data_IF_765910198905
#
_entry.id   IF_765910198905
#
_cell.length_a   1.000
_cell.length_b   1.000
_cell.length_c   1.000
_cell.angle_alpha   90.00
_cell.angle_beta   90.00
_cell.angle_gamma   90.00
#
_symmetry.space_group_name_H-M   'P 1'
#
loop_
_entity.id
_entity.type
_entity.pdbx_description
1 polymer ?
#
# COMPACT_ATOMS: atom_id res chain seq x y z
N UNK A 1 0.16 12.92 -4.39
CA UNK A 1 0.33 12.67 -3.21
C UNK A 1 0.19 11.27 -3.03
N UNK A 2 0.89 10.72 -1.95
CA UNK A 2 1.38 9.71 -2.06
C UNK A 2 1.53 9.22 -0.29
N UNK A 3 1.13 8.00 0.05
CA UNK A 3 0.75 7.39 1.43
C UNK A 3 1.82 6.10 1.19
N UNK A 4 2.56 6.27 2.54
CA UNK A 4 2.39 4.82 3.03
C UNK A 4 1.96 3.76 4.00
N UNK A 5 1.11 2.81 3.92
CA UNK A 5 0.79 2.07 4.72
C UNK A 5 1.50 0.61 5.17
N UNK A 6 1.88 0.29 6.28
CA UNK A 6 2.73 -0.63 6.62
C UNK A 6 2.47 -1.40 7.80
N UNK A 7 2.79 -2.10 7.70
CA UNK A 7 2.55 -3.41 9.30
C UNK A 7 3.67 -3.04 9.71
N UNK A 8 4.37 -2.51 9.86
CA UNK A 8 5.64 -2.02 10.80
C UNK A 8 5.36 -0.37 11.62
N UNK A 9 5.85 -0.23 12.72
CA UNK A 9 6.17 1.47 13.55
C UNK A 9 6.31 2.17 12.12
N UNK A 10 5.18 3.29 12.48
CA UNK A 10 6.31 4.58 11.55
C UNK A 10 7.39 5.06 11.83
N UNK A 11 7.70 4.91 12.76
CA UNK A 11 9.07 5.52 12.96
C UNK A 11 10.09 5.05 12.63
N UNK A 12 10.07 3.44 12.09
CA UNK A 12 11.04 2.61 11.53
C UNK A 12 10.61 2.92 9.75
N UNK A 13 9.27 3.10 9.74
CA UNK A 13 9.09 2.86 7.88
C UNK A 13 10.39 5.03 7.77
N UNK A 14 9.32 5.66 8.37
CA UNK A 14 10.00 7.09 8.41
C UNK A 14 11.57 6.85 8.14
N UNK A 15 12.51 6.52 9.52
CA UNK A 15 13.61 6.09 9.19
C UNK A 15 14.51 5.20 7.96
N UNK A 16 13.42 3.73 7.67
CA UNK A 16 14.33 3.60 6.08
C UNK A 16 13.93 4.76 4.96
N UNK A 17 12.72 5.28 4.82
CA UNK A 17 12.82 6.07 3.77
C UNK A 17 13.59 7.19 3.82
N UNK A 18 13.50 7.92 4.85
CA UNK A 18 14.99 8.85 5.10
C UNK A 18 16.35 8.51 4.94
N UNK A 19 16.59 6.98 5.45
CA UNK A 19 17.86 6.55 5.10
C UNK A 19 18.34 6.83 3.30
N UNK A 20 17.06 6.44 2.30
CA UNK A 20 16.79 6.30 1.04
C UNK A 20 16.42 7.51 0.04
N UNK A 21 16.78 8.74 1.13
CA UNK A 21 16.19 9.85 0.59
C UNK A 21 14.85 10.22 -0.04
N UNK A 22 14.16 8.82 0.56
CA UNK A 22 12.42 9.18 0.03
C UNK A 22 11.44 9.59 0.71
N UNK A 23 11.70 10.19 1.73
CA UNK A 23 10.39 10.10 2.86
C UNK A 23 10.27 12.03 2.96
N UNK A 24 10.75 12.51 1.82
CA UNK A 24 10.21 13.76 0.82
C UNK A 24 8.83 13.91 0.15
N UNK A 25 8.66 12.39 -0.54
CA UNK A 25 7.76 12.45 -1.66
C UNK A 25 6.45 11.81 -1.03
N UNK A 26 6.64 11.41 0.58
CA UNK A 26 5.18 10.47 0.82
C UNK A 26 4.28 11.50 2.21
N UNK A 27 3.57 12.33 1.82
CA UNK A 27 2.34 13.27 2.82
C UNK A 27 2.28 12.36 3.68
N UNK A 28 2.03 11.22 3.58
CA UNK A 28 1.18 10.27 5.22
C UNK A 28 1.81 9.18 4.77
N UNK A 29 2.08 8.70 6.19
CA UNK A 29 2.62 6.97 6.63
C UNK A 29 1.74 6.84 7.92
N UNK A 30 1.21 5.86 7.85
CA UNK A 30 0.33 4.48 8.52
C UNK A 30 1.01 3.64 8.99
N UNK A 31 1.66 3.54 10.25
CA UNK A 31 2.26 2.36 11.03
C UNK A 31 1.51 1.65 11.34
N UNK A 32 1.70 0.62 11.91
CA UNK A 32 0.77 -0.29 13.22
C UNK A 32 -0.02 0.42 14.27
N UNK A 33 0.59 1.91 14.60
CA UNK A 33 0.04 2.08 16.27
C UNK A 33 -0.89 3.40 15.44
N UNK A 34 -0.84 3.52 14.21
CA UNK A 34 -2.05 4.44 13.96
C UNK A 34 -3.57 3.89 13.82
N UNK A 35 -3.34 2.58 14.12
CA UNK A 35 -4.61 1.89 13.72
C UNK A 35 -4.90 0.90 14.64
N UNK A 36 -6.21 0.19 15.07
CA UNK A 36 -6.71 -0.51 15.74
C UNK A 36 -6.68 -1.99 14.97
N UNK A 37 -6.97 -2.12 13.87
CA UNK A 37 -7.22 -3.39 13.21
C UNK A 37 -5.94 -3.34 12.12
N UNK A 38 -4.98 -4.25 11.87
CA UNK A 38 -4.05 -4.34 11.05
C UNK A 38 -4.14 -5.16 9.84
N UNK A 39 -3.82 -5.02 8.21
CA UNK A 39 -4.03 -5.73 7.45
C UNK A 39 -3.76 -6.93 7.41
N UNK A 40 -5.54 -7.70 6.80
CA UNK A 40 -5.76 -7.59 5.64
C UNK A 40 -7.26 -6.96 6.16
N UNK A 41 -7.84 -6.18 7.40
CA UNK A 41 -8.42 -4.94 7.70
C UNK A 41 -8.56 -3.91 6.86
N UNK A 42 -9.48 -3.08 6.29
CA UNK A 42 -9.31 -2.00 5.68
C UNK A 42 -8.59 -0.66 6.20
N UNK A 43 -8.99 -0.92 7.31
CA UNK A 43 -8.80 0.59 8.46
C UNK A 43 -7.57 1.10 8.16
N UNK A 44 -6.59 0.63 7.82
CA UNK A 44 -5.05 1.07 7.50
C UNK A 44 -5.17 1.61 6.21
N UNK A 45 -5.63 1.78 4.78
CA UNK A 45 -6.15 1.73 3.84
C UNK A 45 -6.73 3.51 4.38
N UNK A 46 -7.94 3.02 4.63
CA UNK A 46 -8.66 4.25 5.03
C UNK A 46 -8.45 5.56 5.72
N UNK A 47 -7.25 5.04 6.62
CA UNK A 47 -6.95 5.93 7.50
C UNK A 47 -5.81 6.81 6.32
N UNK A 48 -5.40 6.15 5.83
CA UNK A 48 -4.29 7.09 4.52
C UNK A 48 -4.92 7.87 3.90
N UNK A 49 -6.09 7.34 3.19
CA UNK A 49 -7.02 7.82 2.47
C UNK A 49 -7.84 9.30 2.90
N UNK A 50 -8.11 8.93 4.05
CA UNK A 50 -8.97 10.67 4.82
C UNK A 50 -7.98 11.13 5.12
N UNK A 51 -6.61 11.40 5.51
CA UNK A 51 -5.57 11.70 6.05
C UNK A 51 -4.92 12.28 4.54
N UNK A 52 -4.96 11.69 3.59
CA UNK A 52 -4.87 12.89 2.31
C UNK A 52 -5.61 13.11 1.67
N UNK A 53 -6.94 13.64 2.01
CA UNK A 53 -8.09 13.93 1.88
C UNK A 53 -8.71 13.74 0.31
N UNK A 54 -8.31 12.73 -0.31
CA UNK A 54 -8.92 12.07 -1.57
C UNK A 54 -9.56 10.90 -1.14
N UNK A 55 -10.27 10.42 -2.44
CA UNK A 55 -11.83 9.68 -2.71
C UNK A 55 -11.00 8.43 -2.76
N UNK A 56 -11.52 7.11 -2.40
CA UNK A 56 -11.19 5.63 -2.29
C UNK A 56 -11.08 5.49 -4.48
N UNK A 57 -12.42 5.92 -4.59
CA UNK A 57 -12.34 5.71 -6.31
C UNK A 57 -11.24 6.21 -7.16
N UNK A 58 -10.37 7.26 -6.56
CA UNK A 58 -8.86 7.45 -7.12
C UNK A 58 -8.12 7.00 -6.65
N UNK A 59 -8.26 6.19 -5.87
CA UNK A 59 -7.01 5.60 -5.15
C UNK A 59 -6.47 4.24 -5.60
N UNK A 60 -5.40 3.81 -5.65
CA UNK A 60 -4.67 2.68 -5.89
C UNK A 60 -3.35 2.58 -5.29
N UNK A 61 -3.96 1.41 -4.65
CA UNK A 61 -2.86 0.18 -3.43
C UNK A 61 -1.79 -0.59 -4.05
N UNK A 62 -0.71 -0.66 -3.94
CA UNK A 62 0.54 -1.39 -4.52
C UNK A 62 1.14 -2.11 -3.29
N UNK A 63 0.78 -3.35 -3.26
CA UNK A 63 1.22 -4.33 -2.59
C UNK A 63 2.30 -5.66 -2.50
N UNK A 64 2.79 -6.17 -1.93
CA UNK A 64 3.75 -7.22 -2.24
C UNK A 64 3.06 -8.74 -1.36
N UNK A 65 2.11 -8.30 -0.42
CA UNK A 65 1.68 -9.64 0.42
C UNK A 65 0.18 -9.88 0.12
N UNK A 66 -0.39 -11.01 0.43
CA UNK A 66 -1.38 -11.33 -0.11
C UNK A 66 -2.68 -10.16 0.90
N UNK A 67 -2.23 -9.96 1.93
CA UNK A 67 -3.14 -9.22 3.04
C UNK A 67 -3.02 -7.81 2.35
N UNK A 68 -2.20 -7.43 1.58
CA UNK A 68 -2.10 -6.23 0.81
C UNK A 68 -3.39 -5.97 -0.07
N UNK A 69 -3.50 -7.14 -1.04
CA UNK A 69 -4.46 -7.17 -2.16
C UNK A 69 -5.93 -7.22 -1.20
N UNK A 70 -6.16 -8.53 -0.05
CA UNK A 70 -7.28 -8.23 0.93
C UNK A 70 -7.59 -6.92 1.50
N UNK A 71 -6.72 -6.10 2.05
CA UNK A 71 -7.11 -4.72 2.68
C UNK A 71 -7.39 -3.96 1.71
N UNK A 72 -6.76 -3.90 0.29
CA UNK A 72 -7.20 -2.91 -0.60
C UNK A 72 -8.97 -3.06 -1.16
N UNK A 73 -9.18 -4.58 -1.30
CA UNK A 73 -10.14 -5.19 -1.93
C UNK A 73 -11.11 -4.81 -0.77
N UNK A 74 -11.00 -5.22 0.75
CA UNK A 74 -11.98 -4.70 2.00
C UNK A 74 -12.38 -3.33 2.18
N UNK A 75 -11.12 -2.52 1.38
CA UNK A 75 -11.03 -1.04 1.38
C UNK A 75 -12.20 -0.20 0.39
N UNK A 76 -12.19 -1.27 -0.63
CA UNK A 76 -12.60 -0.65 -1.98
C UNK A 76 -12.22 0.23 -2.42
N UNK A 77 -10.85 -0.41 -3.06
CA UNK A 77 -9.63 0.65 -3.87
C UNK A 77 -8.99 -0.61 -5.02
N UNK A 78 -8.52 -0.27 -5.80
CA UNK A 78 -7.89 -0.92 -6.94
C UNK A 78 -6.48 -1.58 -6.15
N UNK A 79 -6.25 -2.72 -6.63
CA UNK A 79 -5.35 -3.57 -5.87
C UNK A 79 -4.06 -3.65 -6.67
N UNK A 80 -2.92 -3.44 -6.71
CA UNK A 80 -1.64 -4.06 -7.50
C UNK A 80 -0.79 -4.69 -7.38
N UNK A 81 -0.84 -6.00 -7.30
CA UNK A 81 0.63 -6.68 -6.72
C UNK A 81 1.74 -6.48 -7.79
N UNK A 82 2.51 -7.00 -7.43
CA UNK A 82 4.31 -6.45 -7.66
C UNK A 82 5.01 -8.75 -8.06
N UNK A 83 5.26 -9.17 -9.29
CA UNK A 83 5.68 -9.97 -9.68
C UNK A 83 6.69 -10.46 -8.39
N UNK A 84 7.54 -9.73 -8.27
CA UNK A 84 8.64 -9.94 -8.20
C UNK A 84 8.74 -10.07 -6.04
N UNK A 85 7.30 -10.33 -5.65
CA UNK A 85 6.89 -10.50 -4.33
C UNK A 85 7.54 -11.91 -4.24
N UNK A 86 7.56 -12.20 -2.68
CA UNK A 86 8.12 -13.38 -1.98
C UNK A 86 6.61 -14.13 -2.01
N UNK A 87 5.63 -13.97 -1.89
CA UNK A 87 4.44 -13.96 -1.59
C UNK A 87 3.45 -14.55 -3.05
N UNK A 88 4.39 -14.56 -3.94
CA UNK A 88 3.33 -14.50 -5.27
C UNK A 88 2.27 -15.22 -5.64
N UNK A 89 2.67 -16.38 -5.07
CA UNK A 89 1.32 -17.40 -5.91
C UNK A 89 -0.22 -16.68 -5.03
N UNK A 90 0.40 -16.61 -3.18
CA UNK A 90 -0.72 -16.24 -2.70
C UNK A 90 -1.11 -15.02 -2.39
N UNK A 91 -0.38 -14.28 -3.12
CA UNK A 91 -1.11 -12.71 -3.82
C UNK A 91 -2.01 -12.87 -4.91
N UNK A 92 -0.98 -13.68 -6.29
CA UNK A 92 -2.19 -13.83 -7.09
C UNK A 92 -3.37 -14.54 -6.73
N UNK A 93 -3.12 -15.79 -5.83
CA UNK A 93 -4.54 -16.46 -5.15
C UNK A 93 -5.51 -15.53 -4.70
N UNK A 94 -5.07 -13.96 -4.09
CA UNK A 94 -6.23 -12.86 -3.55
C UNK A 94 -6.78 -12.31 -5.12
N UNK A 95 -6.38 -12.32 -5.97
CA UNK A 95 -6.92 -12.00 -7.39
C UNK A 95 -6.96 -10.54 -7.66
N UNK A 96 -5.77 -10.10 -7.63
CA UNK A 96 -5.67 -8.29 -7.45
C UNK A 96 -5.84 -8.04 -9.00
N UNK A 97 -5.99 -6.58 -9.22
CA UNK A 97 -7.09 -5.77 -10.60
C UNK A 97 -5.38 -5.78 -11.41
N UNK A 98 -4.55 -5.85 -11.26
CA UNK A 98 -3.35 -6.10 -12.05
C UNK A 98 -2.28 -6.35 -10.89
N UNK A 99 -1.29 -7.06 -12.01
CA UNK A 99 0.42 -7.33 -11.56
C UNK A 99 1.35 -6.35 -12.14
N UNK A 100 1.98 -5.20 -11.49
CA UNK A 100 3.27 -5.19 -12.69
C UNK A 100 4.90 -6.44 -12.38
N UNK A 101 5.43 -6.48 -13.67
CA UNK A 101 6.52 -7.58 -13.41
C UNK A 101 7.86 -6.31 -12.94
N UNK A 102 7.67 -4.73 -13.54
CA UNK A 102 8.91 -4.58 -13.00
C UNK A 102 7.99 -2.95 -12.84
N UNK A 103 9.20 -1.93 -11.75
CA UNK A 103 8.55 -1.05 -10.95
C UNK A 103 8.30 -0.10 -12.45
N UNK A 104 9.30 0.36 -13.28
CA UNK A 104 8.81 0.91 -14.49
C UNK A 104 7.31 0.71 -15.46
N UNK A 105 6.41 -0.24 -15.26
CA UNK A 105 5.24 -0.42 -15.41
C UNK A 105 4.24 0.43 -14.63
N UNK A 106 4.85 1.60 -13.18
CA UNK A 106 3.77 2.22 -12.54
C UNK A 106 3.88 3.41 -13.39
N UNK A 107 5.11 3.58 -14.75
CA UNK A 107 5.02 5.13 -14.98
C UNK A 107 3.90 5.39 -16.25
N UNK A 108 3.79 3.53 -16.63
CA UNK A 108 2.75 3.92 -17.71
C UNK A 108 0.61 4.08 -17.26
N UNK A 109 1.24 4.04 -15.95
CA UNK A 109 -0.46 3.43 -15.01
C UNK A 109 -0.77 4.73 -14.72
N UNK A 110 0.16 5.95 -14.59
CA UNK A 110 -0.51 6.98 -13.61
C UNK A 110 0.39 8.17 -14.85
#
# INVERSE_FOLDING_TARGET
VLGVVSSKRSDFVKLGLNQNELLEYFDVIIGMEEVNQHKPHPEPILTAIDALGISKNNTTYIGDHPNDILAAKNAGVESIGVAWSSHYEDLLGQKPDAVIETLDNLLHLF
#
